data_IF_144519657340
#
_entry.id   IF_144519657340
#
_cell.length_a   1.000
_cell.length_b   1.000
_cell.length_c   1.000
_cell.angle_alpha   90.00
_cell.angle_beta   90.00
_cell.angle_gamma   90.00
#
_symmetry.space_group_name_H-M   'P 1'
#
loop_
_entity.id
_entity.type
_entity.pdbx_description
1 polymer ?
#
# COMPACT_ATOMS: atom_id res chain seq x y z
N UNK A 1 -20.30 -15.39 30.56
CA UNK A 1 -21.37 -15.35 29.86
C UNK A 1 -21.78 -14.10 28.78
N UNK A 2 -21.21 -14.16 27.30
CA UNK A 2 -21.44 -13.02 27.38
C UNK A 2 -22.75 -12.21 27.22
N UNK A 3 -23.14 -10.78 27.99
CA UNK A 3 -24.33 -9.97 27.94
C UNK A 3 -25.30 -10.35 26.78
N UNK A 4 -26.64 -10.09 27.04
CA UNK A 4 -27.61 -10.07 26.06
C UNK A 4 -27.69 -8.76 25.37
N UNK A 5 -28.59 -9.04 24.23
CA UNK A 5 -28.14 -7.72 23.16
C UNK A 5 -28.16 -6.64 23.66
N UNK A 6 -28.82 -6.29 24.63
CA UNK A 6 -29.86 -4.67 24.59
C UNK A 6 -28.54 -4.50 25.79
N UNK A 7 -28.54 -5.31 26.19
CA UNK A 7 -26.93 -4.94 27.84
C UNK A 7 -25.59 -4.83 26.83
N UNK A 8 -25.27 -5.39 25.48
CA UNK A 8 -24.36 -5.26 24.86
C UNK A 8 -24.20 -3.72 24.03
N UNK A 9 -25.50 -4.02 23.71
CA UNK A 9 -25.83 -2.54 22.72
C UNK A 9 -25.83 -0.87 23.96
N UNK A 10 -26.25 -0.76 24.88
CA UNK A 10 -25.93 -0.41 26.24
C UNK A 10 -24.82 0.20 26.68
N UNK A 11 -24.09 -0.87 26.77
CA UNK A 11 -22.52 -1.05 26.98
C UNK A 11 -21.63 -0.42 25.80
N UNK A 12 -21.87 -1.14 24.44
CA UNK A 12 -21.15 -0.38 23.77
C UNK A 12 -20.77 1.34 23.58
N UNK A 13 -22.67 1.88 23.85
CA UNK A 13 -22.87 3.39 23.43
C UNK A 13 -21.90 3.98 24.52
N UNK A 14 -21.50 3.25 25.68
CA UNK A 14 -21.05 4.35 26.63
C UNK A 14 -19.98 3.83 26.65
N UNK A 15 -18.92 3.17 25.90
CA UNK A 15 -17.96 2.74 25.62
C UNK A 15 -17.32 3.70 24.85
N UNK A 16 -18.04 3.93 24.15
CA UNK A 16 -17.60 4.47 22.32
C UNK A 16 -17.81 5.90 22.81
N UNK A 17 -18.47 6.36 23.96
CA UNK A 17 -18.51 7.84 24.10
C UNK A 17 -17.01 8.30 24.78
N UNK A 18 -16.25 7.09 25.41
CA UNK A 18 -15.02 7.71 25.92
C UNK A 18 -14.27 7.11 25.19
N UNK A 19 -14.18 5.88 24.86
CA UNK A 19 -13.23 4.76 24.17
C UNK A 19 -13.68 5.17 22.18
N UNK A 20 -13.26 6.06 21.72
CA UNK A 20 -13.14 6.10 19.81
C UNK A 20 -11.69 5.12 20.03
N UNK A 21 -12.10 4.06 18.86
CA UNK A 21 -11.04 3.03 18.48
C UNK A 21 -9.58 3.85 17.53
N UNK A 22 -9.16 4.80 18.45
CA UNK A 22 -7.80 5.82 18.00
C UNK A 22 -6.93 4.68 19.27
N UNK A 23 -6.09 4.29 18.41
CA UNK A 23 -5.02 3.57 18.65
C UNK A 23 -3.75 3.90 17.87
N UNK A 24 -2.95 4.35 18.54
CA UNK A 24 -1.67 4.67 17.40
C UNK A 24 -0.50 3.53 17.17
N UNK A 25 -1.06 2.34 16.75
CA UNK A 25 -0.23 1.43 16.41
C UNK A 25 -0.09 1.29 15.08
N UNK A 26 0.72 2.75 15.24
CA UNK A 26 1.80 2.51 13.77
C UNK A 26 2.65 0.88 13.38
N UNK A 27 3.00 0.81 14.02
CA UNK A 27 4.27 -0.38 14.29
C UNK A 27 3.46 -1.70 13.85
N UNK A 28 2.13 -1.96 13.76
CA UNK A 28 1.87 -3.30 13.68
C UNK A 28 1.13 -3.69 12.13
N UNK A 29 1.81 -4.06 11.46
CA UNK A 29 1.27 -3.94 9.76
C UNK A 29 1.98 -5.83 9.94
N UNK A 30 0.57 -5.68 8.82
CA UNK A 30 0.77 -7.13 7.94
C UNK A 30 0.83 -7.09 6.49
N UNK A 31 2.47 -7.84 6.17
CA UNK A 31 2.04 -8.10 4.68
C UNK A 31 1.23 -8.43 3.72
N UNK A 32 0.91 -7.59 2.99
CA UNK A 32 -0.36 -7.82 2.01
C UNK A 32 0.10 -8.91 0.96
N UNK A 33 0.03 -10.34 1.25
CA UNK A 33 1.15 -11.57 0.48
C UNK A 33 0.62 -11.88 -0.88
N UNK A 34 -0.42 -11.33 -1.50
CA UNK A 34 -1.13 -11.52 -2.91
C UNK A 34 -0.38 -10.06 -3.57
N UNK A 35 0.47 -9.06 -2.82
CA UNK A 35 1.25 -7.56 -3.52
C UNK A 35 2.31 -7.72 -3.29
N UNK A 36 3.62 -9.00 -3.51
CA UNK A 36 4.82 -8.96 -3.08
C UNK A 36 5.67 -9.18 -4.86
N UNK A 37 6.52 -8.05 -4.90
CA UNK A 37 7.71 -8.31 -5.88
C UNK A 37 8.88 -8.90 -5.13
N UNK A 38 8.98 -10.12 -5.34
CA UNK A 38 10.44 -10.65 -5.14
C UNK A 38 11.78 -10.09 -5.55
N UNK A 39 12.76 -9.83 -5.07
CA UNK A 39 14.30 -9.87 -6.05
C UNK A 39 14.43 -11.29 -6.24
N UNK A 40 14.10 -11.36 -7.40
CA UNK A 40 15.03 -12.98 -8.09
C UNK A 40 16.39 -12.75 -8.59
N UNK A 41 17.24 -11.42 -8.18
CA UNK A 41 18.51 -11.52 -8.68
C UNK A 41 19.04 -12.22 -7.52
N UNK A 42 20.27 -12.70 -7.36
CA UNK A 42 21.07 -12.65 -6.74
C UNK A 42 21.91 -11.24 -6.24
N UNK A 43 21.57 -10.40 -5.41
CA UNK A 43 22.02 -9.39 -4.84
C UNK A 43 23.60 -9.85 -4.23
N UNK A 44 24.28 -9.04 -5.35
CA UNK A 44 25.75 -8.82 -5.07
C UNK A 44 26.53 -7.82 -4.64
N UNK A 45 25.21 -6.72 -5.42
CA UNK A 45 25.58 -5.33 -5.00
C UNK A 45 25.01 -4.88 -4.04
N UNK A 46 24.88 -3.70 -3.42
CA UNK A 46 24.10 -3.06 -2.13
C UNK A 46 23.40 -2.26 -3.35
N UNK A 47 21.95 -2.62 -2.55
CA UNK A 47 20.66 -1.42 -3.33
C UNK A 47 19.84 -0.59 -2.73
N UNK A 48 19.53 -0.07 -3.04
CA UNK A 48 18.35 1.55 -2.46
C UNK A 48 17.07 0.75 -1.87
N UNK A 49 16.93 1.05 -0.36
CA UNK A 49 15.40 0.56 -0.34
C UNK A 49 14.53 1.93 0.18
N UNK A 50 13.55 2.26 -0.27
CA UNK A 50 12.85 3.54 0.64
C UNK A 50 11.01 3.32 0.87
N UNK A 51 11.45 3.65 1.78
CA UNK A 51 9.85 3.77 2.42
C UNK A 51 8.64 4.42 2.58
N UNK A 52 8.06 4.58 2.28
CA UNK A 52 6.52 5.72 2.44
C UNK A 52 5.37 5.20 2.52
N UNK A 53 4.47 6.19 2.96
CA UNK A 53 2.99 5.96 3.21
C UNK A 53 2.68 6.37 2.10
N UNK A 54 1.61 5.91 1.43
CA UNK A 54 0.31 6.47 0.64
C UNK A 54 -0.96 6.46 1.14
N UNK A 55 -1.23 7.34 0.77
CA UNK A 55 -2.62 7.53 1.61
C UNK A 55 -3.97 7.12 0.28
N UNK A 56 -4.96 6.36 1.31
CA UNK A 56 -6.34 6.08 0.83
C UNK A 56 -7.11 6.58 1.09
N UNK A 57 -8.12 7.44 0.56
CA UNK A 57 -9.14 8.05 0.49
C UNK A 57 -10.17 6.95 1.48
N UNK A 58 -10.63 7.30 2.46
CA UNK A 58 -11.86 6.70 3.82
C UNK A 58 -13.25 6.33 2.86
N UNK A 59 -13.34 4.75 3.11
CA UNK A 59 -14.33 5.07 1.94
C UNK A 59 -15.54 5.15 2.19
N UNK A 60 -15.76 5.98 3.39
CA UNK A 60 -17.33 6.99 3.16
C UNK A 60 -17.13 8.14 2.73
N UNK A 61 -15.89 8.58 2.20
CA UNK A 61 -16.23 9.62 1.38
C UNK A 61 -15.64 9.43 -0.26
N UNK A 62 -15.54 7.93 -0.76
CA UNK A 62 -15.43 7.49 -2.30
C UNK A 62 -17.02 7.32 -2.67
N UNK A 63 -17.51 8.23 -3.74
CA UNK A 63 -18.96 8.26 -3.66
C UNK A 63 -18.77 6.80 -4.86
N UNK A 64 -19.83 6.23 -4.97
CA UNK A 64 -20.17 4.67 -5.92
C UNK A 64 -18.42 4.05 -6.06
N UNK A 65 -17.79 4.09 -4.73
CA UNK A 65 -17.00 2.90 -4.56
C UNK A 65 -16.79 1.72 -3.61
N UNK A 66 -16.58 0.89 -3.87
CA UNK A 66 -16.28 -0.64 -2.97
C UNK A 66 -14.53 -0.51 -2.26
N UNK A 67 -14.60 -0.97 -1.09
CA UNK A 67 -13.14 -1.42 -1.05
C UNK A 67 -12.63 -3.13 -1.57
N UNK A 68 -14.06 -3.53 -2.02
CA UNK A 68 -13.31 -4.76 -3.24
C UNK A 68 -12.88 -4.22 -4.67
N UNK A 69 -13.32 -2.93 -5.05
CA UNK A 69 -13.40 -2.05 -6.45
C UNK A 69 -12.01 -1.87 -6.15
N UNK A 70 -11.58 -1.03 -5.31
CA UNK A 70 -10.45 -0.67 -4.38
C UNK A 70 -8.97 -1.70 -4.31
N UNK A 71 -9.42 -3.02 -4.18
CA UNK A 71 -8.35 -3.50 -4.04
C UNK A 71 -8.23 -4.40 -5.41
N UNK A 72 -9.39 -4.31 -6.13
CA UNK A 72 -8.60 -4.54 -7.77
C UNK A 72 -8.05 -3.77 -8.69
N UNK A 73 -7.74 -2.69 -8.29
CA UNK A 73 -7.44 -1.06 -8.94
C UNK A 73 -6.03 -1.51 -8.60
N UNK A 74 -5.63 -1.88 -7.13
CA UNK A 74 -4.41 -2.04 -6.67
C UNK A 74 -3.80 -2.98 -7.15
N UNK A 75 -4.89 -4.80 -7.29
CA UNK A 75 -3.98 -5.80 -7.70
C UNK A 75 -3.47 -5.73 -9.11
N UNK A 76 -4.33 -4.90 -10.00
CA UNK A 76 -4.51 -4.49 -11.48
C UNK A 76 -3.14 -3.86 -11.48
N UNK A 77 -2.86 -2.63 -10.75
CA UNK A 77 -1.58 -2.07 -10.87
C UNK A 77 -0.43 -2.89 -10.36
N UNK A 78 -0.14 -3.54 -9.36
CA UNK A 78 0.89 -4.61 -9.00
C UNK A 78 1.03 -5.36 -10.23
N UNK A 79 0.11 -6.21 -10.83
CA UNK A 79 0.12 -7.37 -11.57
C UNK A 79 0.35 -6.44 -13.25
N UNK A 80 0.06 -5.49 -13.40
CA UNK A 80 0.47 -4.82 -15.11
C UNK A 80 1.49 -3.76 -14.83
N UNK A 81 1.54 -3.10 -13.81
CA UNK A 81 3.27 -2.06 -14.01
C UNK A 81 4.12 -2.15 -12.94
N UNK A 82 3.93 -2.82 -11.39
CA UNK A 82 4.94 -3.03 -10.66
C UNK A 82 5.74 -3.78 -11.02
N UNK A 83 4.96 -5.32 -10.86
CA UNK A 83 5.30 -6.36 -11.17
C UNK A 83 6.69 -6.38 -12.52
N UNK A 84 5.93 -5.70 -13.57
CA UNK A 84 6.20 -5.94 -14.99
C UNK A 84 7.55 -4.33 -15.20
N UNK A 85 7.76 -3.65 -14.17
CA UNK A 85 9.20 -2.66 -14.21
C UNK A 85 10.26 -3.20 -13.69
N UNK A 86 11.26 -3.53 -14.28
CA UNK A 86 12.65 -4.09 -14.31
C UNK A 86 13.35 -2.93 -13.11
N UNK A 87 13.13 -2.03 -13.26
CA UNK A 87 13.89 -0.78 -12.04
C UNK A 87 13.17 -1.34 -11.15
N UNK A 88 12.26 -1.86 -10.58
CA UNK A 88 11.71 -2.24 -9.43
C UNK A 88 12.10 -3.46 -9.59
N UNK A 89 13.50 -3.54 -8.16
CA UNK A 89 13.70 -5.55 -7.90
C UNK A 89 13.09 -5.58 -6.62
N UNK A 90 12.26 -5.26 -5.87
CA UNK A 90 11.49 -5.67 -4.75
C UNK A 90 10.08 -4.67 -4.70
N UNK A 91 9.33 -4.99 -4.12
CA UNK A 91 8.06 -4.50 -3.67
C UNK A 91 7.03 -4.80 -2.59
N UNK A 92 7.34 -4.61 -1.23
CA UNK A 92 6.27 -5.05 -0.38
C UNK A 92 4.87 -4.26 -0.29
N UNK A 93 3.99 -4.37 0.26
CA UNK A 93 2.71 -3.77 0.47
C UNK A 93 2.28 -3.97 2.00
N UNK A 94 2.67 -3.16 2.82
CA UNK A 94 2.28 -3.21 4.43
C UNK A 94 0.88 -2.53 4.74
N UNK A 95 0.07 -3.13 5.37
CA UNK A 95 -1.11 -2.31 5.86
C UNK A 95 -1.31 -2.55 7.79
N UNK A 96 -1.98 -1.71 8.42
CA UNK A 96 -2.45 -1.88 9.59
C UNK A 96 -2.60 -3.39 10.16
N UNK A 97 -2.51 -4.07 10.84
CA UNK A 97 -2.44 -5.57 11.30
C UNK A 97 -4.21 -5.38 11.23
N UNK A 98 -4.86 -4.69 12.06
CA UNK A 98 -5.73 -5.06 12.82
C UNK A 98 -7.02 -4.11 12.28
N UNK A 99 -6.54 -3.29 11.50
CA UNK A 99 -7.84 -3.14 10.57
C UNK A 99 -7.97 -3.06 9.05
N UNK A 100 -6.53 -4.30 8.52
CA UNK A 100 -6.88 -5.28 7.58
C UNK A 100 -7.10 -4.36 6.13
N UNK A 101 -7.87 -4.97 5.68
CA UNK A 101 -8.52 -4.05 4.34
C UNK A 101 -9.53 -3.57 4.45
N UNK A 102 -10.04 -3.30 5.15
CA UNK A 102 -11.28 -2.15 6.09
C UNK A 102 -10.89 -1.06 6.11
N UNK A 103 -9.71 -0.22 6.30
CA UNK A 103 -9.65 0.95 6.46
C UNK A 103 -10.16 1.74 7.40
N UNK A 104 -9.95 0.90 8.69
CA UNK A 104 -10.00 1.29 10.45
C UNK A 104 -8.67 2.23 10.72
N UNK A 105 -9.08 3.45 11.45
CA UNK A 105 -7.97 4.06 12.39
C UNK A 105 -6.83 4.61 11.51
N UNK A 106 -6.17 4.16 10.51
CA UNK A 106 -5.11 4.58 9.54
C UNK A 106 -5.54 4.40 8.26
N UNK A 107 -5.53 5.68 7.27
CA UNK A 107 -5.65 5.56 5.89
C UNK A 107 -4.86 5.62 4.81
N UNK A 108 -3.97 4.85 5.47
CA UNK A 108 -3.20 4.75 4.31
C UNK A 108 -2.27 3.51 4.50
N UNK A 109 -0.96 3.09 3.37
CA UNK A 109 -0.39 1.78 3.81
C UNK A 109 0.73 2.21 3.25
N UNK A 110 2.25 1.20 3.92
CA UNK A 110 3.26 1.45 3.90
C UNK A 110 3.48 0.62 2.70
N UNK A 111 4.67 1.31 1.82
CA UNK A 111 5.14 0.95 0.45
C UNK A 111 6.84 0.58 0.69
N UNK A 112 6.94 -0.74 0.96
CA UNK A 112 8.72 -0.84 0.61
C UNK A 112 9.11 -1.07 -0.67
N UNK A 113 10.10 -0.29 -1.72
CA UNK A 113 10.37 -0.47 -2.80
C UNK A 113 11.93 -0.42 -2.66
N UNK A 114 12.31 -1.33 -3.64
CA UNK A 114 13.67 -1.65 -3.95
C UNK A 114 14.45 -1.75 -5.24
N UNK A 115 15.56 -0.89 -5.25
CA UNK A 115 15.67 -0.48 -6.38
C UNK A 115 17.29 -0.59 -6.34
N UNK A 116 18.02 -0.75 -7.51
CA UNK A 116 19.15 -1.22 -7.96
C UNK A 116 19.97 0.18 -7.29
N UNK A 117 19.72 1.52 -7.90
CA UNK A 117 20.41 2.53 -7.61
C UNK A 117 19.55 3.99 -6.78
N UNK A 118 20.26 5.08 -6.49
CA UNK A 118 19.55 6.52 -7.06
C UNK A 118 18.56 6.67 -7.87
N UNK A 119 19.68 6.71 -8.47
CA UNK A 119 18.96 6.99 -10.32
C UNK A 119 17.58 6.22 -10.44
N UNK A 120 17.60 4.74 -10.44
CA UNK A 120 16.66 4.19 -10.62
C UNK A 120 15.04 4.48 -9.63
N UNK A 121 15.68 4.65 -8.25
CA UNK A 121 14.67 5.04 -7.48
C UNK A 121 13.79 6.57 -7.91
N UNK A 122 14.71 7.52 -8.18
CA UNK A 122 14.26 8.73 -8.61
C UNK A 122 13.94 8.93 -10.23
N UNK A 123 13.75 7.93 -11.06
CA UNK A 123 13.13 7.69 -12.11
C UNK A 123 13.21 6.30 -12.51
N UNK A 124 12.32 5.91 -11.85
CA UNK A 124 11.31 4.95 -12.08
C UNK A 124 10.42 4.10 -14.04
N UNK A 125 10.52 5.39 -14.63
CA UNK A 125 10.21 4.78 -15.73
C UNK A 125 8.74 4.65 -15.35
N UNK A 126 7.94 5.03 -15.22
CA UNK A 126 6.29 5.14 -14.73
C UNK A 126 5.83 5.01 -16.11
N UNK A 127 5.45 6.49 -16.85
CA UNK A 127 5.32 6.33 -17.90
C UNK A 127 5.14 5.28 -19.33
N UNK A 128 5.95 4.94 -19.69
CA UNK A 128 6.93 4.06 -20.35
C UNK A 128 5.96 2.73 -19.82
N UNK A 129 6.32 2.39 -18.48
CA UNK A 129 5.50 1.29 -18.03
C UNK A 129 3.93 1.30 -18.11
N UNK A 130 3.79 2.37 -17.66
CA UNK A 130 1.86 2.19 -17.56
C UNK A 130 1.67 2.80 -18.97
N UNK A 131 2.23 2.89 -20.16
CA UNK A 131 2.07 2.73 -21.75
C UNK A 131 1.88 1.35 -22.34
N UNK A 132 2.92 0.48 -21.35
CA UNK A 132 2.88 -0.60 -21.94
C UNK A 132 2.30 -1.84 -21.22
N UNK A 133 1.75 -0.85 -19.73
CA UNK A 133 0.29 -2.15 -19.43
C UNK A 133 -1.00 -1.44 -20.11
N UNK A 134 -1.40 -0.43 -20.15
CA UNK A 134 -2.66 -0.38 -21.22
C UNK A 134 -1.66 0.55 -22.30
N UNK A 135 -1.60 -0.41 -23.36
CA UNK A 135 -1.54 0.51 -24.72
C UNK A 135 -2.55 1.38 -25.48
N UNK A 136 -3.65 1.15 -25.06
CA UNK A 136 -4.94 2.27 -25.24
C UNK A 136 -4.83 3.15 -24.76
N UNK A 137 -4.43 4.52 -24.89
CA UNK A 137 -4.53 5.76 -23.87
C UNK A 137 -6.08 6.05 -23.75
N UNK A 138 -7.29 6.06 -23.98
CA UNK A 138 -8.46 6.07 -23.33
C UNK A 138 -8.82 5.37 -22.37
N UNK A 139 -8.61 3.42 -22.34
CA UNK A 139 -8.34 3.05 -21.42
C UNK A 139 -7.42 3.14 -20.36
N UNK A 140 -6.13 3.37 -20.64
CA UNK A 140 -5.25 4.56 -19.68
C UNK A 140 -5.79 4.94 -18.66
N UNK A 141 -6.25 6.38 -19.38
CA UNK A 141 -7.07 6.99 -18.62
C UNK A 141 -8.09 7.05 -17.70
N UNK A 142 -9.08 6.02 -18.28
CA UNK A 142 -10.14 5.58 -17.13
C UNK A 142 -9.61 4.69 -16.53
N UNK A 143 -8.33 4.38 -16.66
CA UNK A 143 -7.87 3.64 -15.29
C UNK A 143 -8.06 4.13 -14.26
N UNK A 144 -6.32 5.48 -14.54
CA UNK A 144 -6.34 6.35 -13.52
C UNK A 144 -7.79 6.98 -12.98
N UNK A 145 -8.07 7.34 -14.27
CA UNK A 145 -9.45 8.62 -13.10
C UNK A 145 -10.21 7.54 -12.35
N UNK A 146 -10.53 6.36 -12.54
CA UNK A 146 -11.35 5.02 -11.45
C UNK A 146 -10.01 4.90 -10.47
N UNK A 147 -8.85 4.94 -10.23
CA UNK A 147 -7.62 4.66 -9.00
C UNK A 147 -7.74 6.00 -8.85
N UNK A 148 -7.85 7.03 -8.92
CA UNK A 148 -7.76 8.43 -8.31
C UNK A 148 -8.72 8.81 -7.09
N UNK A 149 -9.98 8.26 -7.63
CA UNK A 149 -11.07 8.23 -6.61
C UNK A 149 -10.85 7.54 -5.04
N UNK A 150 -9.34 6.62 -4.88
CA UNK A 150 -9.45 5.55 -3.71
C UNK A 150 -8.39 6.46 -3.41
N UNK A 151 -7.32 7.15 -3.87
CA UNK A 151 -6.25 7.76 -3.19
C UNK A 151 -6.30 9.67 -2.67
N UNK A 152 -6.13 9.12 -1.26
CA UNK A 152 -6.25 10.84 -0.95
C UNK A 152 -4.56 11.36 -1.15
N UNK A 153 -4.53 12.79 -1.73
CA UNK A 153 -3.20 13.37 -2.12
C UNK A 153 -2.45 13.32 -0.95
N UNK A 154 -0.84 13.13 -1.83
CA UNK A 154 0.29 13.23 -0.72
C UNK A 154 0.82 11.80 -0.48
N UNK A 155 1.56 11.74 0.27
CA UNK A 155 2.77 10.53 1.14
C UNK A 155 3.61 11.42 2.07
N UNK A 156 3.66 10.32 2.78
CA UNK A 156 5.08 10.80 3.82
C UNK A 156 6.03 9.46 3.23
N UNK A 157 7.32 9.88 3.15
CA UNK A 157 8.36 9.75 2.89
C UNK A 157 9.13 9.53 4.69
N UNK A 158 8.98 7.86 4.82
CA UNK A 158 9.52 7.62 6.04
C UNK A 158 11.62 7.47 6.15
N UNK A 159 12.02 6.56 5.06
CA UNK A 159 13.33 6.82 4.95
C UNK A 159 13.74 6.27 3.26
N UNK A 160 14.75 6.48 3.38
CA UNK A 160 15.31 6.27 1.62
C UNK A 160 17.27 5.97 2.86
N UNK A 161 17.40 3.64 2.52
CA UNK A 161 18.28 3.32 2.85
C UNK A 161 19.10 2.43 2.25
N UNK A 162 19.99 1.92 2.38
CA UNK A 162 21.61 0.99 1.81
C UNK A 162 20.82 0.03 2.37
N UNK A 163 20.56 -1.06 1.48
CA UNK A 163 20.88 -2.14 1.94
C UNK A 163 21.84 -3.31 1.76
N UNK A 164 22.67 -3.49 2.73
CA UNK A 164 24.08 -3.44 2.65
C UNK A 164 24.13 -4.90 2.24
N UNK A 165 23.90 -5.69 1.22
CA UNK A 165 23.83 -6.82 0.89
C UNK A 165 25.42 -7.97 1.01
N UNK A 166 26.21 -7.45 1.27
CA UNK A 166 27.65 -7.75 1.37
C UNK A 166 28.03 -7.77 2.73
N UNK A 167 27.16 -7.08 3.58
CA UNK A 167 27.69 -7.16 4.90
C UNK A 167 26.31 -8.29 5.64
N UNK A 168 25.42 -8.47 5.18
CA UNK A 168 24.21 -9.39 5.09
C UNK A 168 24.76 -10.65 5.21
N UNK A 169 25.98 -11.67 4.65
CA UNK A 169 26.18 -12.32 4.27
C UNK A 169 27.11 -12.88 5.51
N UNK A 170 26.88 -13.56 6.88
CA UNK A 170 27.16 -13.92 7.75
C UNK A 170 27.75 -15.67 7.04
#
# INVERSE_FOLDING_TARGET
>A
MFPKEDERKAFFEKYSKYWVGNHDDVAVRELVASRVKRNKKKADENTIVTIQTRNLQPMSEVENGTSKEREEVLDEYFKKAIMKNDKVLSYRELRHYWSGSAGGGEYYYVQVWEFKSLEDMNSPGWVKVNEKAWPNEKKREEFFEKAGKYFAPGHTDLGTHWNWVKMSKR
#
